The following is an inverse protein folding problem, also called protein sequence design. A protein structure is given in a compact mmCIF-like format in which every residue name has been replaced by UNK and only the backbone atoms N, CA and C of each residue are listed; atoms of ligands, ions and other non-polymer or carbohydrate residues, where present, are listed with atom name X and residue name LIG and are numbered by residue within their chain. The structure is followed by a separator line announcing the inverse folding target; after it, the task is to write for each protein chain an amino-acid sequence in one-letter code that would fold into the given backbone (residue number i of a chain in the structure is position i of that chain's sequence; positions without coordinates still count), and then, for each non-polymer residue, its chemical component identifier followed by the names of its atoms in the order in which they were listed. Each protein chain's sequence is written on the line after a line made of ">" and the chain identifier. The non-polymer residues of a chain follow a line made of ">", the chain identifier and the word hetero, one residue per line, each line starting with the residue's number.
data_IF_994369404216
#
_entry.id   IF_994369404216
#
_cell.length_a   1.000
_cell.length_b   1.000
_cell.length_c   1.000
_cell.angle_alpha   90.00
_cell.angle_beta   90.00
_cell.angle_gamma   90.00
#
_symmetry.space_group_name_H-M   'P 1'
#
loop_
_entity.id
_entity.type
_entity.pdbx_description
1 polymer ?
#
# COMPACT_ATOMS: atom_id res chain seq x y z
N UNK A 1 -0.70 -4.75 -10.52
CA UNK A 1 -0.55 -3.15 -10.20
C UNK A 1 -0.89 -2.17 -10.56
N UNK A 2 -0.92 -1.91 -12.36
CA UNK A 2 -1.20 -0.61 -12.32
C UNK A 2 -2.75 -0.12 -12.48
N UNK A 3 -3.49 -1.22 -12.40
CA UNK A 3 -4.82 -0.83 -12.47
C UNK A 3 -5.11 -0.74 -10.90
N UNK A 4 -4.28 -0.93 -9.63
CA UNK A 4 -4.18 -1.29 -8.61
C UNK A 4 -4.05 0.83 -8.12
N UNK A 5 -2.67 1.10 -8.51
CA UNK A 5 -2.45 2.32 -8.70
C UNK A 5 -3.55 4.08 -9.36
N UNK A 6 -4.10 3.45 -10.45
CA UNK A 6 -4.79 4.27 -10.95
C UNK A 6 -6.17 4.38 -10.09
N UNK A 7 -6.43 3.16 -9.60
CA UNK A 7 -7.91 2.69 -8.63
C UNK A 7 -7.34 4.21 -7.42
N UNK A 8 -5.90 3.48 -6.58
CA UNK A 8 -5.82 4.35 -5.46
C UNK A 8 -5.93 6.10 -5.79
N UNK A 9 -5.32 6.40 -7.22
CA UNK A 9 -5.23 8.01 -7.78
C UNK A 9 -6.48 8.37 -7.55
N UNK A 10 -7.68 7.64 -7.44
CA UNK A 10 -8.95 8.33 -7.67
C UNK A 10 -9.57 8.52 -6.29
N UNK A 11 -8.66 8.12 -5.34
CA UNK A 11 -9.73 7.86 -4.12
C UNK A 11 -8.99 8.79 -3.36
N UNK A 12 -9.37 9.15 -2.43
CA UNK A 12 -9.32 10.54 -0.94
C UNK A 12 -8.64 10.28 0.26
N UNK A 13 -7.97 9.27 -0.20
CA UNK A 13 -7.26 9.02 1.02
C UNK A 13 -7.82 8.79 2.77
N UNK A 14 -8.87 8.48 3.18
CA UNK A 14 -9.97 8.22 4.12
C UNK A 14 -9.54 6.33 4.30
N UNK A 15 -9.72 6.20 5.65
CA UNK A 15 -9.28 5.12 6.09
C UNK A 15 -10.06 3.61 5.48
N UNK A 16 -11.12 4.00 4.95
CA UNK A 16 -12.22 2.89 4.16
C UNK A 16 -10.89 2.72 2.73
N UNK A 17 -10.36 3.98 2.37
CA UNK A 17 -9.52 3.70 1.19
C UNK A 17 -8.65 2.31 1.27
N UNK A 18 -7.83 2.46 2.69
CA UNK A 18 -6.94 1.24 2.92
C UNK A 18 -7.33 -0.20 3.16
N UNK A 19 -8.80 0.26 3.86
CA UNK A 19 -9.36 -1.50 3.56
C UNK A 19 -9.79 -1.63 2.26
N UNK A 20 -10.08 -1.32 1.30
CA UNK A 20 -10.63 -1.88 0.14
C UNK A 20 -9.41 -1.81 -0.63
N UNK A 21 -8.37 -0.85 -0.77
CA UNK A 21 -7.32 -1.42 -1.11
C UNK A 21 -6.18 -2.58 -0.61
N UNK A 22 -6.33 -3.27 0.67
CA UNK A 22 -6.31 -4.41 1.15
C UNK A 22 -6.59 -5.72 0.74
N UNK A 23 -8.03 -5.71 0.45
CA UNK A 23 -9.20 -6.16 -0.13
C UNK A 23 -8.67 -6.62 -1.75
N UNK A 24 -8.68 -5.29 -2.29
CA UNK A 24 -7.86 -5.50 -4.07
C UNK A 24 -6.88 -5.92 -4.33
N UNK A 25 -5.78 -5.79 -3.58
CA UNK A 25 -4.62 -6.32 -3.71
C UNK A 25 -4.65 -7.91 -3.10
N UNK A 26 -5.12 -7.86 -2.42
CA UNK A 26 -5.21 -9.97 -2.24
C UNK A 26 -5.97 -10.66 -3.00
N UNK A 27 -6.95 -10.03 -3.65
CA UNK A 27 -7.23 -10.31 -4.81
C UNK A 27 -6.55 -10.73 -5.74
N UNK A 28 -6.11 -9.13 -6.22
CA UNK A 28 -4.81 -9.38 -7.31
C UNK A 28 -3.74 -10.27 -7.25
N UNK A 29 -3.34 -10.60 -6.12
CA UNK A 29 -2.55 -11.38 -5.48
C UNK A 29 -2.17 -13.17 -5.72
N UNK A 30 -4.04 -12.92 -6.02
CA UNK A 30 -4.62 -14.45 -6.56
C UNK A 30 -4.55 -14.86 -7.79
N UNK A 31 -4.51 -13.53 -8.71
CA UNK A 31 -4.59 -13.38 -10.09
C UNK A 31 -3.02 -13.34 -10.70
N UNK A 32 -2.49 -12.78 -9.87
CA UNK A 32 -1.01 -12.61 -10.86
C UNK A 32 0.24 -13.19 -9.72
N UNK A 33 0.63 -14.74 -10.10
CA UNK A 33 1.16 -15.11 -9.31
C UNK A 33 2.64 -14.18 -9.04
N UNK A 34 3.07 -13.93 -10.61
CA UNK A 34 4.69 -13.61 -10.74
C UNK A 34 4.69 -12.09 -9.37
N UNK A 35 3.68 -11.67 -8.80
CA UNK A 35 3.88 -9.96 -8.39
C UNK A 35 3.09 -10.48 -6.89
N UNK A 36 3.04 -11.38 -6.76
CA UNK A 36 1.61 -12.14 -5.76
C UNK A 36 2.43 -11.57 -4.34
N UNK A 37 3.56 -12.18 -4.05
CA UNK A 37 4.22 -11.11 -3.07
C UNK A 37 4.26 -9.74 -3.00
N UNK A 38 4.56 -9.09 -3.46
CA UNK A 38 4.83 -7.91 -3.29
C UNK A 38 3.30 -7.00 -3.57
N UNK A 39 1.74 -8.13 -3.98
CA UNK A 39 0.66 -7.16 -3.71
C UNK A 39 0.10 -7.78 -2.32
N UNK A 40 0.95 -8.48 -1.43
CA UNK A 40 0.41 -9.20 -0.38
C UNK A 40 1.31 -8.12 0.98
N UNK A 41 2.36 -8.01 0.10
CA UNK A 41 3.16 -6.93 0.85
C UNK A 41 2.56 -5.70 1.13
N UNK A 42 1.91 -5.01 -0.29
CA UNK A 42 1.43 -4.12 -0.14
C UNK A 42 0.09 -4.07 0.65
N UNK A 43 -0.75 -4.88 0.44
CA UNK A 43 -1.91 -4.91 0.54
C UNK A 43 -1.46 -4.92 2.69
N UNK A 44 -0.74 -5.31 3.07
CA UNK A 44 -0.34 -5.45 4.57
C UNK A 44 0.20 -4.33 4.93
N UNK A 45 1.23 -3.58 4.48
CA UNK A 45 1.05 -2.12 4.56
C UNK A 45 -0.43 -1.60 4.72
N UNK A 46 -1.53 -1.29 3.88
CA UNK A 46 -2.54 -0.82 4.03
C UNK A 46 -3.29 -1.27 5.42
N UNK A 47 -3.58 -2.66 5.55
CA UNK A 47 -3.85 -2.92 6.92
C UNK A 47 -3.42 -2.58 8.11
N UNK A 48 -2.03 -2.29 8.56
CA UNK A 48 -1.25 -2.21 9.25
C UNK A 48 -1.93 -0.83 9.73
N UNK A 49 -1.87 -0.16 8.69
CA UNK A 49 -2.40 1.13 8.59
C UNK A 49 -3.88 1.50 9.16
N UNK A 50 -4.76 0.50 8.54
CA UNK A 50 -6.07 0.55 9.15
C UNK A 50 -6.21 0.23 10.42
N UNK A 51 -5.87 -0.72 10.99
CA UNK A 51 -5.34 -1.05 12.13
C UNK A 51 -5.12 -0.06 13.38
N UNK A 52 -3.86 0.93 13.00
CA UNK A 52 -3.36 1.61 13.66
C UNK A 52 -4.43 2.70 13.93
N UNK A 53 -5.91 3.26 13.19
CA UNK A 53 -7.10 3.66 13.59
C UNK A 53 -8.08 2.76 13.96
N UNK A 54 -8.16 1.96 14.49
CA UNK A 54 -9.13 0.85 15.03
C UNK A 54 -9.95 1.66 15.58
N UNK A 55 -10.95 2.21 15.98
CA UNK A 55 -11.65 3.06 17.34
C UNK A 55 -11.31 4.65 17.47
N UNK A 56 -10.86 4.78 16.48
CA UNK A 56 -10.35 6.37 16.38
C UNK A 56 -10.43 7.00 15.24
N UNK A 57 -10.71 8.62 15.02
CA UNK A 57 -10.91 8.73 13.42
C UNK A 57 -9.63 9.28 12.92
N UNK A 58 -9.30 8.87 11.49
CA UNK A 58 -8.27 9.25 11.13
C UNK A 58 -8.03 10.93 10.84
N UNK A 59 -6.79 11.61 11.39
CA UNK A 59 -6.52 13.30 11.13
C UNK A 59 -6.51 13.24 9.81
N UNK A 60 -7.05 14.65 9.49
CA UNK A 60 -7.09 15.28 8.12
C UNK A 60 -5.56 14.74 7.62
N UNK A 61 -4.67 15.47 8.67
CA UNK A 61 -3.47 15.56 7.62
C UNK A 61 -2.88 14.83 7.70
N UNK A 62 -2.62 14.01 8.24
CA UNK A 62 -2.42 12.26 8.29
C UNK A 62 -2.87 11.38 7.23
N UNK A 63 -4.37 11.77 7.52
CA UNK A 63 -5.18 11.09 5.88
C UNK A 63 -4.48 11.71 4.34
N UNK A 64 -3.85 12.94 4.17
CA UNK A 64 -3.27 13.54 3.03
C UNK A 64 -1.75 13.16 2.86
N UNK A 65 -0.90 12.66 3.92
CA UNK A 65 0.55 12.65 4.40
C UNK A 65 0.18 11.19 3.99
N UNK A 66 -0.64 10.42 4.39
CA UNK A 66 0.24 8.79 4.38
C UNK A 66 -0.94 8.43 2.54
N UNK A 67 -1.70 9.23 2.24
CA UNK A 67 -2.18 8.87 0.67
C UNK A 67 -1.28 9.56 -0.34
N UNK A 68 -0.65 10.16 -0.21
CA UNK A 68 0.53 10.77 -0.80
C UNK A 68 2.13 9.90 -1.02
N UNK A 69 2.24 9.31 -0.18
CA UNK A 69 3.26 7.97 0.43
C UNK A 69 2.81 7.10 -0.36
N UNK A 70 1.82 6.87 0.01
CA UNK A 70 1.20 5.26 -0.32
C UNK A 70 1.09 4.89 -1.92
N UNK A 71 0.93 6.51 -2.81
CA UNK A 71 0.64 6.82 -4.07
C UNK A 71 2.19 6.15 -4.67
N UNK A 72 3.66 7.06 -3.86
CA UNK A 72 4.86 6.97 -4.39
C UNK A 72 5.23 5.59 -4.21
N UNK A 73 4.55 4.85 -3.29
CA UNK A 73 5.14 3.78 -2.88
C UNK A 73 4.25 2.79 -4.20
N UNK A 74 3.38 2.60 -4.80
CA UNK A 74 2.67 1.95 -5.72
C UNK A 74 3.20 2.52 -7.23
N UNK A 75 3.37 3.81 -7.11
CA UNK A 75 4.37 4.26 -8.60
C UNK A 75 5.58 3.35 -8.64
N UNK A 76 5.95 3.26 -7.71
CA UNK A 76 7.24 2.60 -7.69
C UNK A 76 7.20 1.42 -7.95
N UNK A 77 6.60 0.73 -7.44
CA UNK A 77 5.91 -0.84 -7.42
C UNK A 77 5.61 -1.39 -8.80
N UNK A 78 5.20 -0.02 -9.57
CA UNK A 78 4.93 -0.64 -11.31
C UNK A 78 6.07 -0.45 -11.66
N UNK A 79 6.94 0.55 -11.84
CA UNK A 79 7.66 0.33 -12.23
C UNK A 79 8.87 -1.03 -11.51
N UNK A 80 8.77 -1.45 -10.73
CA UNK A 80 9.21 -2.82 -10.03
C UNK A 80 9.25 -3.70 -10.58
N UNK A 81 7.84 -4.22 -11.09
CA UNK A 81 6.98 -5.43 -11.75
C UNK A 81 7.98 -5.52 -13.14
N UNK A 82 8.49 -4.78 -13.36
CA UNK A 82 9.55 -5.08 -14.99
C UNK A 82 11.20 -5.24 -14.40
N UNK A 83 11.39 -5.00 -13.18
CA UNK A 83 12.66 -5.32 -13.44
C UNK A 83 13.05 -6.65 -12.62
N UNK A 84 14.61 -6.55 -12.43
CA UNK A 84 15.20 -7.72 -12.16
C UNK A 84 14.97 -8.57 -10.64
N UNK A 85 14.91 -9.87 -10.51
CA UNK A 85 14.18 -10.54 -9.38
C UNK A 85 15.34 -10.04 -8.20
N UNK A 86 16.15 -9.65 -8.30
CA UNK A 86 17.09 -8.95 -7.28
C UNK A 86 16.47 -7.58 -7.03
N UNK A 87 16.11 -6.81 -7.62
CA UNK A 87 15.36 -5.68 -7.43
C UNK A 87 14.02 -5.82 -6.87
N UNK A 88 13.00 -6.48 -7.50
CA UNK A 88 11.95 -7.29 -7.07
C UNK A 88 12.20 -7.85 -5.16
N UNK A 89 13.37 -8.12 -4.85
CA UNK A 89 13.30 -9.18 -3.68
C UNK A 89 13.51 -8.03 -3.14
N UNK A 90 14.32 -7.10 -3.18
CA UNK A 90 15.30 -6.03 -2.13
C UNK A 90 14.24 -5.09 -2.07
N UNK A 91 13.15 -4.66 -3.13
CA UNK A 91 11.50 -4.18 -2.84
C UNK A 91 10.75 -4.55 -1.86
N UNK A 92 10.69 -5.86 -2.05
CA UNK A 92 9.85 -6.68 -1.22
C UNK A 92 10.50 -6.59 0.07
N UNK A 93 11.39 -6.31 0.30
CA UNK A 93 12.13 -6.58 1.64
C UNK A 93 12.23 -5.12 2.82
N UNK A 94 11.85 -3.70 1.86
CA UNK A 94 11.76 -2.76 1.81
C UNK A 94 10.29 -2.67 2.23
N UNK A 95 8.98 -2.74 1.35
CA UNK A 95 7.72 -2.96 1.30
C UNK A 95 7.43 -4.00 2.94
N UNK A 96 7.84 -4.89 3.57
CA UNK A 96 7.80 -5.14 4.53
C UNK A 96 8.05 -4.53 5.74
N UNK A 97 9.05 -3.82 5.57
CA UNK A 97 9.47 -2.91 7.15
C UNK A 97 8.91 -1.61 6.63
N UNK A 98 8.34 -1.20 5.71
CA UNK A 98 7.67 0.13 5.32
C UNK A 98 6.75 0.48 5.68
N UNK A 99 6.05 1.36 6.81
CA UNK A 99 4.55 2.09 7.61
C UNK A 99 4.40 3.07 7.06
N UNK A 100 3.43 3.56 6.57
CA UNK A 100 2.47 5.02 5.94
C UNK A 100 2.83 5.84 7.15
N UNK A 101 2.72 7.15 7.01
CA UNK A 101 2.69 8.05 8.49
C UNK A 101 1.91 8.08 9.19
N UNK A 102 1.73 8.35 10.29
CA UNK A 102 0.65 8.58 11.15
C UNK A 102 0.96 9.39 12.15
N UNK A 103 0.32 9.90 13.39
CA UNK A 103 0.77 10.17 14.78
C UNK A 103 1.39 9.68 15.09
N UNK A 104 3.17 10.36 15.24
CA UNK A 104 4.30 9.79 15.79
C UNK A 104 3.72 9.75 17.32
N UNK A 105 3.40 8.55 17.96
CA UNK A 105 3.09 8.05 19.38
C UNK A 105 4.59 8.40 19.95
N UNK A 106 4.93 9.49 20.34
CA UNK A 106 5.98 9.76 21.57
C UNK A 106 6.26 8.29 22.45
#
# INVERSE_FOLDING_TARGET
>A
MHDLYGWLNEQNGGIRTYAEFHRKAQQLAREDAENAAILALLGRVAARFVARYEGEPLPVDNASDAVVEFRDLLNKATEITSASDTDKLAFANMVATFDLPGVKTN
#
